data_IF_211620149674
#
_entry.id   IF_211620149674
#
_cell.length_a   1.000
_cell.length_b   1.000
_cell.length_c   1.000
_cell.angle_alpha   90.00
_cell.angle_beta   90.00
_cell.angle_gamma   90.00
#
_symmetry.space_group_name_H-M   'P 1'
#
loop_
_entity.id
_entity.type
_entity.pdbx_description
1 polymer ?
#
# COMPACT_ATOMS: atom_id res chain seq x y z
N UNK A 1 21.78 10.46 -13.19
CA UNK A 1 20.86 11.88 -12.70
C UNK A 1 20.22 12.85 -14.01
N UNK A 2 19.64 12.17 -14.69
CA UNK A 2 18.55 12.77 -15.83
C UNK A 2 17.77 11.87 -16.30
N UNK A 3 16.91 11.77 -15.68
CA UNK A 3 15.40 11.22 -15.48
C UNK A 3 14.56 11.87 -16.19
N UNK A 4 14.99 12.41 -17.71
CA UNK A 4 13.71 12.67 -18.85
C UNK A 4 13.38 11.40 -19.32
N UNK A 5 12.15 11.24 -19.45
CA UNK A 5 11.49 10.26 -20.10
C UNK A 5 10.25 10.97 -21.30
N UNK A 6 10.88 11.77 -22.20
CA UNK A 6 9.60 12.54 -23.22
C UNK A 6 10.21 11.22 -24.29
N UNK A 7 9.57 10.68 -25.18
CA UNK A 7 9.52 10.37 -26.30
C UNK A 7 10.69 9.23 -26.47
N UNK A 8 11.95 9.09 -26.16
CA UNK A 8 12.87 8.40 -26.17
C UNK A 8 12.40 6.91 -25.66
N UNK A 9 12.12 6.54 -24.14
CA UNK A 9 11.47 4.99 -24.28
C UNK A 9 10.75 4.57 -25.08
N UNK A 10 9.55 4.70 -25.62
CA UNK A 10 8.47 4.36 -26.50
C UNK A 10 9.21 3.97 -27.97
N UNK A 11 10.01 5.47 -28.02
CA UNK A 11 10.84 5.56 -29.04
C UNK A 11 12.05 4.53 -29.51
N UNK A 12 12.53 3.98 -28.53
CA UNK A 12 13.97 3.32 -28.63
C UNK A 12 13.38 1.80 -28.17
N UNK A 13 12.66 1.65 -27.40
CA UNK A 13 11.87 0.15 -27.92
C UNK A 13 10.73 0.10 -28.94
N UNK A 14 10.59 1.13 -29.73
CA UNK A 14 10.10 0.93 -31.66
C UNK A 14 11.57 0.87 -32.27
N UNK A 15 12.54 1.45 -31.62
CA UNK A 15 13.43 1.71 -32.47
C UNK A 15 14.57 0.03 -33.07
N UNK A 16 14.50 -0.83 -31.67
CA UNK A 16 14.56 -1.65 -31.95
C UNK A 16 14.07 -3.25 -32.53
N UNK A 17 12.76 -2.77 -33.03
CA UNK A 17 11.38 -2.84 -33.62
C UNK A 17 11.50 -2.84 -35.08
N UNK A 18 12.51 -2.09 -35.48
CA UNK A 18 12.29 -1.65 -37.12
C UNK A 18 12.47 -2.94 -37.99
N UNK A 19 13.07 -3.78 -38.01
CA UNK A 19 13.35 -4.93 -38.95
C UNK A 19 12.31 -5.87 -38.56
N UNK A 20 11.36 -5.32 -37.73
CA UNK A 20 10.03 -6.76 -37.44
C UNK A 20 8.51 -6.12 -37.65
N UNK A 21 8.71 -4.70 -38.47
CA UNK A 21 7.36 -4.14 -38.53
C UNK A 21 6.81 -4.41 -39.58
N UNK A 22 7.61 -4.60 -40.52
CA UNK A 22 7.19 -5.27 -41.89
C UNK A 22 7.11 -7.19 -41.86
N UNK A 23 7.35 -7.73 -40.84
CA UNK A 23 7.84 -8.96 -41.09
C UNK A 23 6.87 -10.27 -41.05
N UNK A 24 5.04 -9.56 -40.76
CA UNK A 24 4.39 -10.66 -40.41
C UNK A 24 3.16 -10.19 -41.73
N UNK A 25 2.68 -10.93 -42.42
CA UNK A 25 1.88 -11.36 -43.17
C UNK A 25 0.32 -10.25 -42.59
N UNK A 26 0.03 -10.13 -41.48
CA UNK A 26 -1.20 -9.83 -41.03
C UNK A 26 -0.78 -8.40 -40.36
N UNK A 27 -0.22 -7.17 -41.18
CA UNK A 27 0.27 -5.75 -41.05
C UNK A 27 -0.55 -5.16 -40.10
N UNK A 28 -2.23 -5.55 -40.47
CA UNK A 28 -3.24 -4.24 -39.75
C UNK A 28 -3.57 -5.08 -38.66
N UNK A 29 -3.41 -6.07 -38.36
CA UNK A 29 -3.11 -6.74 -36.63
C UNK A 29 -2.22 -6.67 -36.17
N UNK A 30 -1.25 -7.07 -36.61
CA UNK A 30 0.25 -7.07 -35.71
C UNK A 30 0.64 -5.72 -35.32
N UNK A 31 0.79 -4.70 -36.17
CA UNK A 31 1.29 -3.35 -36.05
C UNK A 31 0.66 -2.49 -34.36
N UNK A 32 -0.68 -2.50 -34.75
CA UNK A 32 -1.36 -2.37 -33.43
C UNK A 32 -1.53 -2.97 -32.33
N UNK A 33 -1.22 -3.94 -32.22
CA UNK A 33 -1.16 -4.83 -31.33
C UNK A 33 0.10 -4.62 -30.52
N UNK A 34 0.88 -4.62 -31.41
CA UNK A 34 2.96 -4.29 -31.41
C UNK A 34 2.94 -2.88 -30.45
N UNK A 35 2.44 -2.02 -30.97
CA UNK A 35 2.56 -0.96 -30.56
C UNK A 35 1.78 -0.29 -28.77
N UNK A 36 0.77 -1.29 -29.02
CA UNK A 36 -0.09 -1.88 -27.53
C UNK A 36 1.20 -2.28 -26.74
N UNK A 37 1.60 -2.97 -27.19
CA UNK A 37 2.59 -4.01 -26.42
C UNK A 37 3.67 -3.56 -25.93
N UNK A 38 4.47 -2.03 -26.99
CA UNK A 38 5.33 -1.40 -26.33
C UNK A 38 4.91 -0.53 -25.60
N UNK A 39 3.94 -0.07 -25.64
CA UNK A 39 2.67 1.04 -24.61
C UNK A 39 3.07 0.13 -23.20
N UNK A 40 2.54 -0.77 -23.43
CA UNK A 40 2.40 -1.83 -22.15
C UNK A 40 4.23 -1.75 -21.55
N UNK A 41 4.82 -2.25 -22.18
CA UNK A 41 6.33 -2.00 -21.83
C UNK A 41 6.60 -1.24 -20.84
N UNK A 42 6.64 0.28 -21.82
CA UNK A 42 7.00 1.07 -21.41
C UNK A 42 6.20 1.85 -20.08
N UNK A 43 4.71 1.33 -19.82
CA UNK A 43 4.09 1.76 -18.63
C UNK A 43 4.42 0.88 -17.29
N UNK A 44 4.48 -0.32 -17.50
CA UNK A 44 5.26 -1.29 -16.37
C UNK A 44 6.48 -1.60 -15.68
N UNK A 45 7.37 -0.55 -16.65
CA UNK A 45 9.03 -0.48 -16.45
C UNK A 45 8.82 1.15 -15.71
N UNK A 46 8.33 2.23 -16.69
CA UNK A 46 8.26 3.27 -15.78
C UNK A 46 7.32 3.68 -14.61
N UNK A 47 6.23 2.68 -14.49
CA UNK A 47 5.39 2.61 -13.00
C UNK A 47 5.97 1.88 -11.66
N UNK A 48 7.36 1.42 -12.04
CA UNK A 48 8.26 1.86 -10.68
C UNK A 48 9.07 2.63 -10.31
N UNK A 49 8.99 4.23 -11.15
CA UNK A 49 9.35 5.34 -10.06
C UNK A 49 8.31 5.46 -9.06
N UNK A 50 7.40 4.95 -9.25
CA UNK A 50 6.12 5.61 -7.91
C UNK A 50 6.22 4.16 -7.17
N UNK A 51 7.01 3.42 -6.87
CA UNK A 51 7.43 2.77 -5.71
C UNK A 51 6.04 1.88 -5.30
N UNK A 52 5.69 1.81 -4.24
CA UNK A 52 4.23 1.05 -4.11
C UNK A 52 3.04 1.68 -4.46
N UNK A 53 2.55 2.44 -4.88
CA UNK A 53 1.68 2.97 -5.59
C UNK A 53 1.74 2.46 -6.80
N UNK A 54 2.80 2.37 -7.61
CA UNK A 54 2.56 1.58 -8.87
C UNK A 54 2.94 0.50 -8.92
N UNK A 55 4.20 -0.37 -7.93
CA UNK A 55 4.01 -2.11 -7.82
C UNK A 55 4.48 -2.14 -6.44
N UNK A 56 3.59 -2.96 -5.87
CA UNK A 56 3.86 -3.67 -4.25
C UNK A 56 5.40 -4.17 -4.20
N UNK A 57 6.17 -4.71 -4.99
CA UNK A 57 7.57 -5.08 -5.41
C UNK A 57 7.87 -4.42 -6.42
N UNK A 58 9.41 -3.99 -6.35
CA UNK A 58 10.39 -3.77 -7.58
C UNK A 58 10.29 -5.22 -8.57
N UNK A 59 10.40 -5.08 -9.71
CA UNK A 59 10.40 -6.25 -10.70
C UNK A 59 11.25 -5.62 -11.77
N UNK A 60 12.59 -6.54 -11.84
CA UNK A 60 13.45 -6.34 -13.33
C UNK A 60 12.97 -6.71 -14.58
N UNK A 61 11.88 -5.75 -15.12
CA UNK A 61 11.44 -6.17 -16.39
C UNK A 61 12.51 -5.51 -17.15
N UNK A 62 12.44 -5.84 -18.56
CA UNK A 62 13.49 -5.51 -18.90
C UNK A 62 13.23 -6.14 -20.48
N UNK A 63 14.38 -5.46 -21.67
CA UNK A 63 13.72 -5.49 -23.20
C UNK A 63 13.62 -6.86 -23.98
N UNK A 64 14.31 -7.86 -23.01
CA UNK A 64 14.29 -9.06 -23.65
C UNK A 64 12.87 -9.69 -23.50
N UNK A 65 12.62 -9.28 -22.32
CA UNK A 65 10.67 -9.85 -22.14
C UNK A 65 9.92 -9.65 -23.46
N UNK A 66 10.36 -8.31 -23.88
CA UNK A 66 9.61 -7.57 -24.81
C UNK A 66 10.09 -8.09 -26.21
N UNK A 67 11.10 -8.32 -26.38
CA UNK A 67 11.42 -9.07 -27.40
C UNK A 67 10.98 -10.56 -27.69
N UNK A 68 10.83 -11.21 -26.32
CA UNK A 68 10.39 -12.38 -27.06
C UNK A 68 8.52 -12.53 -26.75
N UNK A 69 8.18 -11.99 -26.11
CA UNK A 69 6.28 -11.25 -26.37
C UNK A 69 6.76 -10.92 -27.54
N UNK A 70 7.09 -10.02 -28.78
CA UNK A 70 6.96 -9.68 -29.81
C UNK A 70 7.27 -11.24 -31.02
N UNK A 71 8.36 -12.26 -30.54
CA UNK A 71 8.06 -13.62 -31.57
C UNK A 71 7.38 -14.29 -30.86
N UNK A 72 6.43 -14.19 -30.20
CA UNK A 72 5.05 -15.18 -29.85
C UNK A 72 4.25 -14.68 -30.56
N UNK A 73 4.01 -12.78 -30.42
CA UNK A 73 2.97 -12.50 -31.42
C UNK A 73 2.94 -12.85 -32.75
N UNK A 74 3.99 -13.14 -33.23
CA UNK A 74 4.23 -13.26 -34.59
C UNK A 74 4.30 -14.58 -34.91
N UNK A 75 4.72 -15.32 -34.07
CA UNK A 75 4.32 -16.62 -34.44
C UNK A 75 2.84 -17.21 -34.35
N UNK A 76 1.80 -16.59 -33.18
CA UNK A 76 0.66 -17.04 -32.84
C UNK A 76 -0.39 -16.35 -34.12
N UNK A 77 -0.01 -15.29 -34.50
CA UNK A 77 -0.80 -14.16 -35.65
C UNK A 77 -0.94 -14.98 -36.84
N UNK A 78 0.65 -15.69 -37.50
CA UNK A 78 0.70 -16.32 -38.17
C UNK A 78 -0.14 -17.74 -38.47
N UNK A 79 -0.03 -18.36 -36.75
CA UNK A 79 -0.81 -20.16 -36.88
C UNK A 79 -2.22 -19.70 -37.41
N UNK A 80 -2.73 -18.55 -36.52
CA UNK A 80 -3.63 -18.54 -36.31
C UNK A 80 -4.86 -17.43 -37.57
N UNK A 81 -5.92 -17.65 -37.97
CA UNK A 81 -6.73 -17.52 -38.37
C UNK A 81 -7.16 -15.67 -38.36
N UNK A 82 -7.67 -15.79 -36.69
CA UNK A 82 -8.34 -14.89 -35.98
C UNK A 82 -6.91 -14.82 -34.90
N UNK A 83 -6.86 -13.38 -34.33
CA UNK A 83 -6.28 -12.89 -33.25
C UNK A 83 -6.70 -13.31 -31.88
N UNK A 84 -5.82 -14.50 -31.05
CA UNK A 84 -6.12 -15.31 -30.22
C UNK A 84 -6.02 -14.35 -29.06
N UNK A 85 -6.94 -13.20 -28.76
CA UNK A 85 -6.89 -12.17 -27.57
C UNK A 85 -6.14 -13.05 -25.84
N UNK A 86 -7.31 -14.02 -25.86
CA UNK A 86 -7.43 -14.79 -24.08
C UNK A 86 -5.95 -15.61 -23.96
N UNK A 87 -5.66 -15.89 -24.99
CA UNK A 87 -4.02 -16.69 -25.37
C UNK A 87 -3.03 -15.35 -25.11
N UNK A 88 -2.83 -14.75 -25.83
CA UNK A 88 -1.82 -13.71 -26.06
C UNK A 88 -1.81 -12.98 -24.50
N UNK A 89 -3.13 -12.64 -23.91
CA UNK A 89 -3.07 -11.96 -22.55
C UNK A 89 -2.62 -13.14 -21.74
N UNK A 90 -2.71 -14.01 -21.50
CA UNK A 90 -2.11 -15.35 -20.59
C UNK A 90 -0.72 -15.01 -20.84
N UNK A 91 -0.63 -15.33 -21.82
CA UNK A 91 0.93 -15.77 -22.40
C UNK A 91 1.96 -14.26 -21.90
N UNK A 92 1.39 -13.08 -21.97
CA UNK A 92 2.20 -12.00 -21.83
C UNK A 92 1.88 -11.43 -20.20
N UNK A 93 0.91 -11.81 -19.19
CA UNK A 93 0.54 -11.38 -18.52
C UNK A 93 0.49 -12.50 -17.32
N UNK A 94 0.97 -13.83 -17.43
CA UNK A 94 1.00 -14.96 -16.86
C UNK A 94 2.27 -15.80 -16.92
N UNK A 95 2.55 -15.84 -17.85
CA UNK A 95 4.09 -16.29 -18.03
C UNK A 95 5.30 -15.69 -17.98
N UNK A 96 5.34 -14.39 -19.16
CA UNK A 96 6.44 -13.80 -19.56
C UNK A 96 6.56 -12.29 -18.55
N UNK A 97 5.74 -11.42 -18.50
CA UNK A 97 6.04 -10.33 -17.22
C UNK A 97 5.56 -11.46 -15.82
N UNK A 98 4.61 -12.23 -15.96
CA UNK A 98 3.72 -13.04 -14.88
C UNK A 98 4.80 -13.62 -13.66
N UNK A 99 5.91 -14.24 -14.96
CA UNK A 99 7.28 -15.19 -14.31
C UNK A 99 7.81 -14.10 -13.47
N UNK A 100 8.30 -12.77 -13.18
CA UNK A 100 8.75 -12.17 -12.42
C UNK A 100 7.87 -11.85 -11.11
N UNK A 101 6.50 -11.83 -11.32
CA UNK A 101 5.88 -11.42 -10.41
C UNK A 101 5.61 -11.78 -9.46
N UNK A 102 5.81 -11.73 -8.14
CA UNK A 102 5.72 -12.84 -7.03
C UNK A 102 4.64 -11.91 -6.06
N UNK A 103 3.77 -11.46 -6.08
CA UNK A 103 2.69 -10.50 -5.77
C UNK A 103 1.68 -10.17 -6.33
N UNK A 104 -0.06 -11.06 -5.67
CA UNK A 104 -0.91 -11.27 -6.23
C UNK A 104 -1.61 -10.08 -6.72
N UNK A 105 -1.35 -9.63 -6.08
CA UNK A 105 -2.08 -8.17 -6.68
C UNK A 105 -1.62 -7.62 -7.23
N UNK A 106 0.19 -7.29 -7.75
CA UNK A 106 0.68 -6.85 -8.42
C UNK A 106 0.60 -7.66 -9.80
N UNK A 107 0.11 -9.37 -9.86
CA UNK A 107 -0.21 -10.34 -10.84
C UNK A 107 -1.64 -9.63 -11.51
N UNK A 108 -2.45 -9.26 -10.77
CA UNK A 108 -3.92 -8.87 -11.17
C UNK A 108 -3.55 -7.60 -11.66
N UNK A 109 -2.55 -6.72 -11.42
CA UNK A 109 -2.20 -5.35 -12.00
C UNK A 109 -1.90 -5.48 -13.33
N UNK A 110 -0.91 -6.33 -13.83
CA UNK A 110 -0.19 -6.45 -14.76
C UNK A 110 -1.83 -7.38 -15.92
N UNK A 111 -2.25 -8.05 -15.64
CA UNK A 111 -3.36 -8.80 -16.07
C UNK A 111 -4.35 -7.73 -16.51
N UNK A 112 -4.85 -6.96 -15.79
CA UNK A 112 -5.73 -5.99 -15.90
C UNK A 112 -5.30 -4.80 -16.96
N UNK A 113 -4.01 -4.71 -16.78
CA UNK A 113 -3.47 -3.98 -17.99
C UNK A 113 -3.37 -4.36 -19.70
N UNK A 114 -3.28 -5.47 -19.65
CA UNK A 114 -3.47 -6.75 -20.91
C UNK A 114 -4.79 -6.64 -20.97
N UNK A 115 -5.82 -6.74 -19.95
CA UNK A 115 -7.66 -6.81 -20.78
C UNK A 115 -7.56 -5.22 -20.92
N UNK A 116 -6.96 -4.21 -20.41
CA UNK A 116 -7.52 -2.90 -21.49
C UNK A 116 -6.38 -2.77 -22.36
N UNK A 117 -5.29 -2.87 -22.67
CA UNK A 117 -4.50 -2.55 -23.69
C UNK A 117 -4.78 -3.80 -25.00
N UNK A 118 -5.36 -4.69 -24.89
CA UNK A 118 -5.11 -5.64 -25.62
C UNK A 118 -6.98 -6.56 -26.07
N UNK A 119 -7.36 -5.38 -26.74
CA UNK A 119 -9.11 -5.57 -27.10
C UNK A 119 -9.06 -5.93 -28.65
N UNK A 120 -10.00 -6.39 -28.99
CA UNK A 120 -10.65 -6.13 -30.28
C UNK A 120 -10.76 -5.12 -31.08
N UNK A 121 -11.12 -4.01 -30.02
CA UNK A 121 -10.73 -2.58 -30.64
C UNK A 121 -9.65 -2.11 -31.08
N UNK A 122 -8.28 -2.54 -30.66
CA UNK A 122 -7.71 -2.25 -30.89
C UNK A 122 -7.58 -2.20 -32.54
N UNK A 123 -8.09 -3.13 -33.56
CA UNK A 123 -7.86 -3.41 -34.82
C UNK A 123 -9.35 -3.04 -35.15
N UNK A 124 -10.43 -3.39 -34.52
CA UNK A 124 -11.85 -3.23 -35.33
C UNK A 124 -12.37 -1.61 -34.89
N UNK A 125 -11.56 -0.52 -33.91
CA UNK A 125 -12.36 0.53 -33.28
C UNK A 125 -11.27 1.18 -33.09
N UNK A 126 -11.30 2.04 -31.70
CA UNK A 126 -10.67 3.21 -31.50
C UNK A 126 -10.79 2.98 -30.26
N UNK A 127 -9.18 2.64 -29.70
CA UNK A 127 -8.97 2.45 -28.42
C UNK A 127 -7.99 3.53 -27.98
N UNK A 128 -8.38 3.79 -26.33
CA UNK A 128 -7.57 4.58 -25.78
C UNK A 128 -6.40 4.50 -25.05
N UNK A 129 -4.92 4.25 -25.13
CA UNK A 129 -4.01 3.70 -24.22
C UNK A 129 -4.25 4.34 -22.96
N UNK A 130 -4.10 6.11 -23.29
CA UNK A 130 -4.38 6.80 -22.06
C UNK A 130 -5.65 7.95 -22.32
N UNK A 131 -5.90 8.57 -21.40
CA UNK A 131 -6.67 9.85 -21.55
C UNK A 131 -6.22 11.10 -22.71
N UNK A 132 -6.87 10.98 -24.03
CA UNK A 132 -6.02 11.49 -24.74
C UNK A 132 -5.03 11.53 -26.07
N UNK A 133 -4.49 10.13 -25.46
CA UNK A 133 -4.01 9.26 -26.20
C UNK A 133 -4.49 7.80 -27.28
N UNK A 134 -4.87 8.13 -28.38
CA UNK A 134 -5.52 7.27 -29.45
C UNK A 134 -4.18 6.16 -29.28
N UNK A 135 -4.66 5.06 -30.52
CA UNK A 135 -3.73 4.15 -30.75
C UNK A 135 -3.76 4.38 -32.26
N UNK A 136 -2.26 4.81 -32.56
CA UNK A 136 -1.85 5.06 -33.85
C UNK A 136 -2.75 3.97 -35.29
N UNK A 137 -2.80 4.99 -35.95
CA UNK A 137 -3.65 4.66 -37.61
C UNK A 137 -1.90 3.39 -37.51
N UNK A 138 -2.27 2.68 -38.78
CA UNK A 138 -0.70 1.52 -39.13
C UNK A 138 -0.14 2.72 -40.17
N UNK A 139 0.89 2.38 -39.78
CA UNK A 139 2.09 3.33 -40.15
C UNK A 139 3.32 2.85 -40.22
N UNK A 140 4.84 3.54 -41.01
CA UNK A 140 5.81 3.17 -40.61
C UNK A 140 6.37 3.01 -39.32
N UNK A 141 7.99 3.20 -39.17
CA UNK A 141 8.49 3.66 -38.16
C UNK A 141 8.45 5.50 -37.82
N UNK A 142 8.98 5.54 -38.95
CA UNK A 142 8.99 7.59 -38.71
C UNK A 142 7.72 7.74 -38.87
N UNK A 143 6.28 7.20 -38.97
CA UNK A 143 5.33 7.71 -38.84
C UNK A 143 4.96 7.32 -37.39
N UNK A 144 4.96 6.20 -36.81
CA UNK A 144 4.83 6.22 -35.40
C UNK A 144 5.67 6.89 -34.84
N UNK A 145 6.64 7.22 -34.95
CA UNK A 145 7.57 8.46 -33.90
C UNK A 145 7.38 10.12 -33.71
N UNK A 146 6.68 10.27 -35.62
CA UNK A 146 5.77 11.38 -35.69
C UNK A 146 4.91 11.45 -35.06
N UNK A 147 3.63 10.37 -34.83
CA UNK A 147 2.54 10.56 -34.13
C UNK A 147 3.04 10.89 -32.70
N UNK A 148 4.15 9.84 -32.01
CA UNK A 148 4.40 9.40 -30.72
C UNK A 148 4.23 11.56 -30.33
N UNK A 149 5.19 12.05 -31.15
CA UNK A 149 5.82 13.71 -30.70
C UNK A 149 4.68 14.55 -30.87
N UNK A 150 3.42 14.25 -31.61
CA UNK A 150 2.27 15.37 -31.89
C UNK A 150 1.64 14.70 -31.27
N UNK A 151 1.33 13.21 -30.72
CA UNK A 151 -0.06 13.34 -30.12
C UNK A 151 -0.20 12.66 -28.52
N UNK A 152 1.32 12.40 -28.30
CA UNK A 152 1.62 11.61 -26.62
C UNK A 152 1.69 13.62 -25.70
N UNK A 153 0.47 13.19 -24.45
CA UNK A 153 0.39 14.43 -23.83
C UNK A 153 2.32 14.60 -22.76
N UNK A 154 2.28 15.77 -22.71
CA UNK A 154 3.32 15.50 -21.53
C UNK A 154 3.64 14.38 -20.44
N UNK A 155 4.46 13.88 -19.85
CA UNK A 155 4.94 12.79 -18.50
C UNK A 155 3.71 13.22 -17.56
N UNK A 156 2.96 12.69 -17.41
CA UNK A 156 2.09 12.27 -16.29
C UNK A 156 1.83 11.29 -15.81
N UNK A 157 1.17 10.65 -14.36
CA UNK A 157 1.00 9.63 -13.58
C UNK A 157 -0.34 9.20 -14.60
N UNK A 158 -1.02 10.07 -15.18
CA UNK A 158 -2.20 9.42 -16.03
C UNK A 158 -1.90 8.45 -16.84
N UNK A 159 -1.05 9.08 -17.56
CA UNK A 159 0.04 8.20 -19.10
C UNK A 159 -0.11 6.43 -18.07
N UNK A 160 0.61 6.24 -16.88
CA UNK A 160 0.73 5.20 -15.95
C UNK A 160 -0.36 4.39 -15.73
N UNK A 161 -1.66 5.21 -15.50
CA UNK A 161 -3.00 4.99 -14.95
C UNK A 161 -3.17 5.19 -13.53
N UNK A 162 -2.19 6.40 -13.27
CA UNK A 162 -2.24 6.67 -11.98
C UNK A 162 -3.11 8.10 -11.56
N UNK A 163 -3.55 8.80 -10.25
CA UNK A 163 -4.03 9.68 -10.43
C UNK A 163 -2.77 10.64 -9.85
N UNK A 164 -3.05 12.04 -10.45
CA UNK A 164 -1.53 12.89 -10.32
C UNK A 164 -1.40 13.21 -9.13
N UNK A 165 -1.57 13.02 -8.14
CA UNK A 165 -1.33 13.11 -6.29
C UNK A 165 -0.02 12.00 -6.04
N UNK A 166 -0.13 10.78 -7.20
CA UNK A 166 1.42 10.04 -7.19
C UNK A 166 2.50 11.09 -7.58
N UNK A 167 2.61 11.72 -8.57
CA UNK A 167 3.37 12.84 -8.49
C UNK A 167 4.50 13.22 -7.36
N UNK A 168 3.21 14.09 -6.74
CA UNK A 168 3.25 15.05 -5.92
C UNK A 168 4.23 14.02 -4.74
N UNK A 169 3.89 12.85 -4.55
CA UNK A 169 4.43 12.02 -3.41
C UNK A 169 5.43 11.37 -3.74
N UNK A 170 5.92 11.21 -5.18
CA UNK A 170 7.01 10.85 -5.91
C UNK A 170 8.30 12.02 -5.85
N UNK A 171 7.70 13.20 -5.68
CA UNK A 171 8.63 14.53 -5.82
C UNK A 171 9.13 14.43 -4.00
N UNK A 172 7.99 14.51 -3.72
CA UNK A 172 7.77 14.65 -1.86
C UNK A 172 9.44 13.55 -1.24
N UNK A 173 9.30 12.35 -1.48
CA UNK A 173 10.09 11.04 -1.48
C UNK A 173 11.37 11.02 -1.84
N UNK A 174 11.62 11.69 -3.26
CA UNK A 174 13.24 12.54 -3.50
C UNK A 174 13.72 13.46 -2.93
N UNK A 175 12.80 14.60 -2.41
CA UNK A 175 13.14 15.21 -1.67
C UNK A 175 13.86 15.09 -0.26
N UNK A 176 12.89 14.03 0.54
CA UNK A 176 13.54 13.64 1.35
C UNK A 176 14.40 13.13 1.48
N UNK A 177 14.90 12.17 0.34
CA UNK A 177 16.44 10.89 0.07
C UNK A 177 16.86 12.49 -0.11
N UNK A 178 17.11 13.60 -0.67
CA UNK A 178 17.92 15.08 -0.45
C UNK A 178 18.36 15.29 0.60
N UNK A 179 17.64 15.79 1.25
CA UNK A 179 17.47 15.93 3.17
C UNK A 179 18.34 15.03 3.62
N UNK A 180 18.30 13.96 3.48
CA UNK A 180 18.42 12.97 4.66
C UNK A 180 19.99 12.59 4.03
N UNK A 181 20.30 12.80 2.79
CA UNK A 181 21.74 13.03 2.41
C UNK A 181 22.37 13.74 2.85
N UNK A 182 22.08 15.11 2.95
CA UNK A 182 22.62 16.40 3.50
C UNK A 182 22.81 15.78 5.16
N UNK A 183 21.91 15.50 5.71
CA UNK A 183 22.35 15.18 7.41
C UNK A 183 23.23 14.16 7.50
N UNK A 184 23.17 13.04 6.85
CA UNK A 184 24.05 12.43 7.07
C UNK A 184 25.51 12.39 6.83
N UNK A 185 25.94 13.62 5.56
CA UNK A 185 26.91 14.33 5.29
C UNK A 185 27.72 15.55 6.31
N UNK A 186 26.64 16.04 6.94
CA UNK A 186 26.86 16.99 8.03
C UNK A 186 28.12 16.36 9.57
N UNK A 187 29.62 17.21 9.45
CA UNK A 187 30.34 16.62 9.94
C UNK A 187 29.74 16.53 11.79
N UNK A 188 29.77 15.14 12.23
CA UNK A 188 29.16 14.84 13.65
C UNK A 188 30.26 15.79 14.82
N UNK A 189 31.51 16.11 14.70
CA UNK A 189 32.52 16.97 14.96
C UNK A 189 32.90 18.13 14.99
N UNK A 190 31.38 19.07 14.64
CA UNK A 190 32.09 20.26 14.67
C UNK A 190 31.44 20.92 15.81
N UNK A 191 33.19 20.73 16.60
CA UNK A 191 33.55 21.59 17.51
C UNK A 191 33.33 23.03 17.46
N UNK A 192 32.30 23.72 17.70
CA UNK A 192 31.57 25.02 17.91
C UNK A 192 31.90 25.24 19.11
N UNK A 193 32.56 25.73 20.10
CA UNK A 193 32.83 26.69 21.26
C UNK A 193 31.13 27.58 20.96
N UNK A 194 29.97 27.35 20.46
CA UNK A 194 29.01 28.25 20.46
C UNK A 194 28.28 27.76 22.46
N UNK A 195 29.18 28.18 23.46
CA UNK A 195 28.51 28.53 24.50
C UNK A 195 26.89 28.95 24.72
N UNK A 196 26.20 28.46 24.46
CA UNK A 196 24.74 28.83 24.32
C UNK A 196 23.65 27.11 23.66
N UNK A 197 24.50 26.87 22.88
CA UNK A 197 23.52 25.56 22.31
C UNK A 197 23.67 24.57 23.15
N UNK A 198 22.89 23.87 23.70
CA UNK A 198 22.79 22.60 24.85
C UNK A 198 23.88 21.32 24.12
N UNK A 199 24.34 20.42 25.13
CA UNK A 199 25.32 19.53 24.00
C UNK A 199 24.20 18.60 24.07
N UNK A 200 25.16 17.95 22.96
CA UNK A 200 24.28 16.66 22.32
C UNK A 200 23.64 15.90 23.12
N UNK A 201 24.67 15.32 24.21
CA UNK A 201 24.47 14.82 25.33
C UNK A 201 23.47 15.33 26.75
N UNK A 202 23.12 16.06 26.77
CA UNK A 202 21.79 17.08 27.43
C UNK A 202 20.63 17.11 26.51
N UNK A 203 20.79 17.42 25.50
CA UNK A 203 19.06 17.30 24.32
C UNK A 203 19.22 15.99 24.67
N UNK A 204 19.89 14.60 24.46
CA UNK A 204 19.52 13.14 23.95
C UNK A 204 18.75 12.60 25.52
N UNK A 205 19.62 13.49 26.62
CA UNK A 205 19.23 12.90 28.47
C UNK A 205 17.58 13.68 28.58
N UNK A 206 17.57 14.84 28.03
CA UNK A 206 15.99 15.23 28.34
C UNK A 206 14.89 14.91 27.55
N UNK A 207 15.87 14.19 26.10
CA UNK A 207 14.38 14.05 25.49
C UNK A 207 14.20 12.62 25.96
N UNK A 208 15.67 11.82 26.51
CA UNK A 208 15.02 9.88 27.14
C UNK A 208 14.32 10.24 28.73
N UNK A 209 14.48 11.28 28.79
CA UNK A 209 13.34 11.45 30.44
C UNK A 209 12.03 12.06 29.87
N UNK A 210 11.48 13.11 28.70
CA UNK A 210 9.98 12.98 28.89
C UNK A 210 9.59 11.65 27.82
N UNK A 211 10.69 11.20 26.76
CA UNK A 211 9.93 9.62 26.46
C UNK A 211 9.84 8.72 27.66
N UNK A 212 10.68 8.19 28.68
CA UNK A 212 9.97 7.40 29.92
C UNK A 212 8.93 8.28 30.65
N UNK A 213 9.08 9.40 30.89
CA UNK A 213 7.79 9.90 31.65
C UNK A 213 6.22 10.09 31.22
N UNK A 214 6.49 9.65 29.68
CA UNK A 214 5.27 9.87 29.08
C UNK A 214 4.92 8.43 28.35
N UNK A 215 5.68 7.61 28.79
CA UNK A 215 5.71 5.92 28.75
C UNK A 215 4.38 5.16 29.73
N UNK A 216 3.51 4.31 28.82
CA UNK A 216 2.54 3.93 29.86
C UNK A 216 3.47 2.91 30.37
N UNK A 217 2.67 2.51 32.14
CA UNK A 217 3.35 1.56 32.56
C UNK A 217 2.76 0.48 32.49
N UNK A 218 1.84 0.28 31.24
CA UNK A 218 2.07 -1.52 30.53
C UNK A 218 0.46 -1.46 31.37
N UNK A 219 -0.13 -2.67 31.11
CA UNK A 219 -1.68 -3.75 31.41
C UNK A 219 -1.27 -4.45 32.34
N UNK A 220 -1.58 -4.70 33.07
CA UNK A 220 -2.08 -5.35 34.00
C UNK A 220 -2.60 -6.84 33.85
N UNK A 221 -1.85 -7.78 33.34
CA UNK A 221 -2.33 -8.84 32.69
C UNK A 221 -2.78 -9.87 33.84
N UNK A 222 -2.08 -10.02 34.95
CA UNK A 222 -3.01 -11.11 35.91
C UNK A 222 -4.36 -10.57 36.60
N UNK A 223 -4.41 -9.04 36.43
CA UNK A 223 -5.80 -9.04 36.38
C UNK A 223 -6.60 -9.16 36.06
N UNK A 224 -6.46 -8.84 34.39
CA UNK A 224 -7.04 -8.71 33.01
C UNK A 224 -7.61 -10.17 33.30
N UNK A 225 -6.43 -11.39 33.65
CA UNK A 225 -6.92 -12.29 32.95
C UNK A 225 -7.83 -13.28 33.80
N UNK A 226 -7.95 -12.31 35.24
CA UNK A 226 -8.43 -13.22 36.47
C UNK A 226 -10.13 -12.56 36.44
N UNK A 227 -10.41 -11.50 35.69
CA UNK A 227 -11.49 -11.14 35.42
C UNK A 227 -12.42 -11.96 35.03
N UNK A 228 -12.15 -12.70 33.77
CA UNK A 228 -13.17 -13.95 33.28
C UNK A 228 -12.38 -15.21 33.09
N UNK A 229 -13.16 -16.17 33.10
CA UNK A 229 -12.58 -17.55 33.21
C UNK A 229 -12.39 -17.87 31.91
N UNK A 230 -11.03 -18.47 31.32
CA UNK A 230 -10.95 -18.88 30.40
C UNK A 230 -11.75 -19.53 29.31
N UNK A 231 -13.04 -20.02 29.67
CA UNK A 231 -14.23 -20.60 29.06
C UNK A 231 -15.33 -19.48 28.57
N UNK A 232 -15.69 -18.38 29.27
CA UNK A 232 -16.06 -17.90 28.73
C UNK A 232 -15.46 -16.26 27.91
N UNK A 233 -14.41 -16.30 27.76
CA UNK A 233 -14.34 -15.14 26.48
C UNK A 233 -14.34 -15.32 25.27
N UNK A 234 -15.00 -14.37 24.86
CA UNK A 234 -15.44 -14.15 23.52
C UNK A 234 -14.11 -13.91 22.89
N UNK A 235 -14.04 -13.74 21.44
CA UNK A 235 -13.29 -13.84 20.33
C UNK A 235 -12.54 -12.53 20.50
N UNK A 236 -13.27 -11.32 20.89
CA UNK A 236 -13.01 -9.80 21.09
C UNK A 236 -12.18 -9.79 22.43
N UNK A 237 -12.46 -10.42 23.34
CA UNK A 237 -11.45 -10.34 24.93
C UNK A 237 -9.92 -11.40 24.30
N UNK A 238 -10.07 -12.29 23.34
CA UNK A 238 -8.95 -12.91 23.59
C UNK A 238 -7.84 -11.58 22.63
N UNK A 239 -8.61 -11.13 21.48
CA UNK A 239 -7.78 -10.07 20.92
C UNK A 239 -7.04 -8.97 22.13
N UNK A 240 -8.24 -8.55 22.58
CA UNK A 240 -7.48 -7.63 23.44
C UNK A 240 -6.46 -7.90 24.26
N UNK A 241 -6.45 -8.81 24.93
CA UNK A 241 -5.40 -9.83 25.84
C UNK A 241 -4.39 -9.70 24.88
N UNK A 242 -4.16 -10.27 23.95
CA UNK A 242 -3.02 -10.88 22.89
C UNK A 242 -2.48 -9.32 22.73
N UNK A 243 -3.02 -8.16 22.38
CA UNK A 243 -2.65 -6.85 21.72
C UNK A 243 -1.93 -5.64 23.12
N UNK A 244 -2.56 -6.37 24.56
CA UNK A 244 -2.08 -5.76 25.67
C UNK A 244 -0.98 -6.44 26.02
N UNK A 245 -0.63 -7.75 26.23
CA UNK A 245 0.48 -8.65 25.96
C UNK A 245 1.94 -7.90 25.04
N UNK A 246 1.70 -7.90 23.99
CA UNK A 246 2.00 -7.28 22.61
C UNK A 246 2.94 -5.74 22.96
N UNK A 247 1.98 -5.03 23.49
CA UNK A 247 1.99 -3.92 23.73
C UNK A 247 2.62 -4.02 24.72
N UNK A 248 3.07 -4.24 25.94
CA UNK A 248 3.83 -5.08 27.29
C UNK A 248 5.09 -4.78 27.18
N UNK A 249 5.31 -5.96 25.60
CA UNK A 249 6.85 -6.41 25.39
C UNK A 249 7.19 -5.20 24.77
N UNK A 250 6.53 -4.34 24.20
CA UNK A 250 7.41 -3.43 23.74
C UNK A 250 7.53 -2.18 24.31
N UNK A 251 6.62 -2.12 25.12
CA UNK A 251 6.67 -1.08 26.37
C UNK A 251 8.18 -1.16 27.09
N UNK A 252 8.03 -2.51 27.54
CA UNK A 252 9.17 -3.21 28.39
C UNK A 252 10.64 -2.80 27.82
N UNK A 253 10.75 -3.16 26.02
CA UNK A 253 11.97 -3.41 25.43
C UNK A 253 12.24 -1.87 26.02
N UNK A 254 11.14 -0.76 25.47
CA UNK A 254 11.80 0.18 25.49
C UNK A 254 11.69 1.22 26.80
N UNK A 255 11.12 1.02 27.95
CA UNK A 255 11.54 1.28 28.97
C UNK A 255 13.27 0.86 29.50
N UNK A 256 13.52 -0.44 29.54
CA UNK A 256 14.43 -0.95 30.00
C UNK A 256 15.98 -0.45 29.08
N UNK A 257 16.03 -0.17 27.79
CA UNK A 257 16.75 0.12 26.49
C UNK A 257 16.94 2.04 26.52
N UNK A 258 15.83 2.73 27.07
CA UNK A 258 16.25 4.20 27.32
C UNK A 258 16.59 3.81 28.77
N UNK A 259 16.30 3.03 30.20
CA UNK A 259 16.98 3.10 31.13
C UNK A 259 18.74 2.66 31.47
N UNK A 260 19.08 1.84 30.39
CA UNK A 260 20.25 1.73 30.41
C UNK A 260 20.92 2.34 29.55
N UNK A 261 20.48 3.24 28.07
CA UNK A 261 21.30 4.45 27.93
C UNK A 261 21.49 5.66 28.83
N UNK A 262 20.25 5.93 29.64
CA UNK A 262 20.67 7.01 30.62
C UNK A 262 21.54 6.74 31.47
N UNK A 263 21.65 5.04 31.86
CA UNK A 263 22.99 4.72 32.65
C UNK A 263 24.04 4.64 32.22
N UNK A 264 24.43 4.87 31.11
CA UNK A 264 25.30 4.80 30.33
C UNK A 264 26.01 6.46 30.10
N UNK A 265 24.82 6.92 29.70
CA UNK A 265 25.51 8.89 29.68
C UNK A 265 26.17 9.04 30.66
N UNK A 266 25.73 8.52 32.12
CA UNK A 266 25.78 9.04 33.58
C UNK A 266 27.44 8.28 33.68
N UNK A 267 27.92 7.63 33.30
CA UNK A 267 29.02 6.61 33.16
C UNK A 267 29.28 5.98 34.36
N UNK A 268 27.87 5.47 34.53
CA UNK A 268 27.63 4.10 35.31
C UNK A 268 27.99 2.65 34.53
N UNK A 269 27.39 2.84 33.69
CA UNK A 269 27.73 1.89 32.34
C UNK A 269 28.58 2.33 31.66
N UNK A 270 29.44 0.95 30.73
CA UNK A 270 30.38 1.13 29.72
C UNK A 270 29.25 0.84 28.36
N UNK A 271 29.39 1.92 27.49
CA UNK A 271 28.39 2.44 26.55
C UNK A 271 28.50 1.25 25.60
N UNK A 272 27.50 0.50 24.80
CA UNK A 272 27.82 -0.92 24.24
C UNK A 272 27.54 -0.27 23.05
N UNK A 273 27.65 -1.32 21.74
CA UNK A 273 27.31 -1.01 20.43
C UNK A 273 26.17 -0.46 20.03
N UNK A 274 25.41 -1.23 20.92
CA UNK A 274 23.60 -1.31 21.07
C UNK A 274 22.87 0.27 21.70
N UNK A 275 23.63 0.86 23.05
CA UNK A 275 23.34 1.85 23.10
C UNK A 275 23.82 3.44 22.28
N UNK A 276 24.97 2.74 21.11
CA UNK A 276 25.51 4.07 20.86
C UNK A 276 24.09 3.89 19.40
N UNK A 277 24.04 3.01 18.80
CA UNK A 277 23.21 2.65 17.58
C UNK A 277 21.74 2.98 18.33
N UNK A 278 21.36 2.71 19.53
CA UNK A 278 20.22 3.22 19.75
C UNK A 278 20.16 5.41 19.89
N UNK A 279 21.24 5.38 20.81
CA UNK A 279 21.84 6.86 20.69
C UNK A 279 21.44 7.87 19.66
N UNK A 280 21.89 6.81 18.16
CA UNK A 280 22.15 7.49 16.74
C UNK A 280 20.59 7.49 15.98
N UNK A 281 19.91 6.35 16.58
CA UNK A 281 18.67 6.51 16.01
C UNK A 281 17.45 7.65 16.57
N UNK A 282 17.91 8.16 17.89
CA UNK A 282 17.11 8.98 18.92
C UNK A 282 17.58 10.14 18.03
N UNK A 283 18.94 10.54 18.53
CA UNK A 283 19.26 11.88 17.97
C UNK A 283 18.59 11.78 16.09
N UNK A 284 18.41 10.80 15.40
CA UNK A 284 18.47 11.46 13.94
C UNK A 284 16.89 11.29 13.43
N UNK A 285 15.96 11.51 14.87
CA UNK A 285 14.25 11.19 14.60
C UNK A 285 14.05 10.07 14.14
N UNK A 286 14.85 8.83 14.46
CA UNK A 286 14.28 7.02 14.13
C UNK A 286 14.05 6.73 14.89
N UNK A 287 12.67 5.67 15.08
CA UNK A 287 12.66 4.47 15.34
C UNK A 287 14.11 3.25 15.81
N UNK A 288 14.35 2.78 16.83
CA UNK A 288 15.29 2.44 16.66
C UNK A 288 14.88 0.75 16.34
N UNK A 289 16.02 0.11 15.64
CA UNK A 289 15.33 -0.90 15.03
C UNK A 289 15.68 -2.11 15.75
N UNK A 290 16.05 -1.87 17.73
CA UNK A 290 15.67 -3.06 18.54
C UNK A 290 13.68 -2.75 19.11
N UNK A 291 13.40 -1.61 18.56
CA UNK A 291 11.99 -1.05 19.02
C UNK A 291 11.47 -1.76 18.12
N UNK A 292 11.48 -1.66 16.83
CA UNK A 292 10.63 -1.88 15.83
C UNK A 292 10.82 -3.73 15.43
N UNK A 293 11.57 -4.14 16.01
CA UNK A 293 11.53 -5.78 16.32
C UNK A 293 10.08 -6.32 16.52
N UNK A 294 9.81 -5.25 17.67
CA UNK A 294 8.47 -5.46 19.14
C UNK A 294 6.92 -4.88 18.13
N UNK A 295 7.33 -3.83 17.42
CA UNK A 295 6.27 -2.61 17.00
C UNK A 295 5.89 -3.34 16.02
N UNK A 296 4.57 -2.31 15.73
CA UNK A 296 3.80 -2.65 14.32
C UNK A 296 5.11 -1.67 12.91
N UNK A 297 4.87 -1.74 11.88
CA UNK A 297 5.03 -1.22 10.82
C UNK A 297 4.63 -0.18 10.69
N UNK A 298 5.77 0.74 10.59
CA UNK A 298 5.75 2.72 10.83
C UNK A 298 6.66 3.28 9.92
N UNK A 299 5.99 4.23 9.04
CA UNK A 299 6.71 4.99 8.53
C UNK A 299 6.94 6.31 9.00
N UNK A 300 6.71 5.99 10.27
CA UNK A 300 7.15 7.93 11.23
C UNK A 300 8.03 8.03 11.82
N UNK A 301 8.51 8.85 11.72
CA UNK A 301 9.76 9.43 12.49
C UNK A 301 9.35 9.12 14.20
N UNK A 302 10.11 9.39 14.86
CA UNK A 302 10.38 8.58 16.03
C UNK A 302 9.01 9.59 17.15
N UNK A 303 9.36 10.94 17.31
CA UNK A 303 8.54 12.00 17.66
C UNK A 303 6.79 11.44 17.38
N UNK A 304 5.94 11.35 16.26
CA UNK A 304 4.99 10.89 15.60
C UNK A 304 5.27 9.89 16.07
N UNK A 305 5.80 9.04 15.94
CA UNK A 305 5.88 7.34 16.36
C UNK A 305 5.15 6.93 17.80
N UNK A 306 6.13 7.72 18.65
CA UNK A 306 5.58 7.97 20.27
C UNK A 306 4.61 8.18 20.38
N UNK A 307 3.64 9.48 20.23
CA UNK A 307 2.67 9.57 19.94
C UNK A 307 1.49 8.94 19.50
N UNK A 308 1.74 8.32 18.35
CA UNK A 308 0.85 7.52 17.66
C UNK A 308 1.28 5.97 19.05
N UNK A 309 2.08 5.46 19.29
CA UNK A 309 2.05 4.68 20.59
C UNK A 309 1.40 4.53 21.74
N UNK A 310 1.79 6.00 22.34
CA UNK A 310 0.66 6.39 23.67
C UNK A 310 -0.50 6.36 23.14
N UNK A 311 -1.21 6.91 21.70
CA UNK A 311 -2.88 6.85 21.78
C UNK A 311 -3.05 5.17 21.35
N UNK A 312 -1.94 4.55 20.97
CA UNK A 312 -2.29 3.02 20.65
C UNK A 312 -3.37 2.39 22.35
N UNK A 313 -1.86 2.93 23.23
CA UNK A 313 -2.13 2.37 24.44
C UNK A 313 -3.64 2.93 25.34
N UNK A 314 -3.82 4.26 25.06
CA UNK A 314 -5.33 4.54 25.35
C UNK A 314 -6.28 4.22 24.75
N UNK A 315 -6.08 3.86 23.52
CA UNK A 315 -7.61 2.65 23.06
C UNK A 315 -7.40 1.78 23.52
N UNK A 316 -6.04 0.58 24.08
CA UNK A 316 -5.97 -0.39 24.65
C UNK A 316 -6.65 -0.52 26.34
N UNK A 317 -5.97 0.75 26.50
CA UNK A 317 -6.66 0.84 28.06
C UNK A 317 -8.69 0.74 28.08
N UNK A 318 -9.05 1.93 27.05
CA UNK A 318 -10.13 2.15 27.23
C UNK A 318 -10.93 0.53 26.56
N UNK A 319 -10.43 -0.64 25.89
CA UNK A 319 -10.75 -1.60 25.75
C UNK A 319 -10.64 -2.64 26.94
N UNK A 320 -9.59 -2.74 27.41
CA UNK A 320 -8.94 -3.37 28.73
C UNK A 320 -10.12 -3.25 29.56
N UNK A 321 -10.54 -2.01 30.05
CA UNK A 321 -11.54 -1.88 30.71
C UNK A 321 -12.78 -2.94 31.20
N UNK A 322 -13.21 -2.79 30.20
CA UNK A 322 -15.09 -3.53 29.80
C UNK A 322 -14.65 -4.50 29.20
N UNK A 323 -13.90 -5.11 28.71
CA UNK A 323 -13.22 -6.44 28.30
C UNK A 323 -14.47 -6.57 26.96
N UNK A 324 -15.02 -5.78 26.63
CA UNK A 324 -16.34 -5.81 25.82
C UNK A 324 -15.95 -5.22 24.29
N UNK A 325 -16.34 -5.50 23.49
CA UNK A 325 -16.23 -4.75 22.43
C UNK A 325 -16.84 -3.00 22.24
N UNK A 326 -15.73 -2.26 22.21
CA UNK A 326 -16.04 -1.09 21.69
C UNK A 326 -16.77 -0.28 21.27
N UNK A 327 -17.24 0.99 21.22
CA UNK A 327 -18.40 1.43 19.93
C UNK A 327 -17.70 1.60 18.36
N UNK A 328 -16.52 1.90 18.47
CA UNK A 328 -15.63 1.56 17.60
C UNK A 328 -14.29 1.25 17.30
N UNK A 329 -13.78 0.63 16.93
CA UNK A 329 -12.13 0.24 17.11
C UNK A 329 -11.56 0.99 15.96
N UNK A 330 -10.20 1.27 16.43
CA UNK A 330 -9.49 1.53 15.56
C UNK A 330 -8.13 0.55 14.87
N UNK A 331 -8.50 0.11 14.20
CA UNK A 331 -8.14 -1.17 13.23
C UNK A 331 -6.74 -0.78 12.65
N UNK A 332 -6.15 0.49 12.60
CA UNK A 332 -5.08 0.50 12.77
C UNK A 332 -3.81 0.70 13.79
N UNK A 333 -4.69 0.54 14.66
CA UNK A 333 -4.10 0.67 16.02
C UNK A 333 -3.81 -0.68 16.61
N UNK A 334 -4.15 -1.59 16.46
CA UNK A 334 -3.82 -2.72 16.50
C UNK A 334 -2.28 -3.21 16.05
N UNK A 335 -1.12 -4.48 16.78
CA UNK A 335 -0.89 -4.87 16.17
C UNK A 335 -1.03 -6.03 15.23
N UNK A 336 -1.89 -6.61 15.59
CA UNK A 336 -2.65 -7.76 14.29
C UNK A 336 -3.75 -7.44 13.85
N UNK A 337 -4.62 -6.55 13.15
CA UNK A 337 -5.45 -6.28 12.42
C UNK A 337 -6.22 -7.87 12.37
N UNK A 338 -5.70 -8.81 11.38
CA UNK A 338 -6.23 -9.99 11.03
C UNK A 338 -7.39 -10.84 11.89
N UNK A 339 -6.21 -10.75 13.23
CA UNK A 339 -6.17 -11.22 14.31
C UNK A 339 -8.03 -10.50 14.85
N UNK A 340 -8.65 -9.53 14.88
CA UNK A 340 -9.83 -8.81 14.86
C UNK A 340 -10.56 -8.96 13.95
N UNK A 341 -9.85 -8.98 12.73
CA UNK A 341 -11.50 -9.48 11.72
C UNK A 341 -11.62 -10.98 11.67
N UNK A 342 -10.63 -11.45 11.85
CA UNK A 342 -10.72 -13.17 12.41
C UNK A 342 -12.03 -13.23 13.54
N UNK A 343 -12.05 -12.55 14.54
CA UNK A 343 -12.65 -12.52 15.64
C UNK A 343 -14.04 -12.27 15.17
N UNK A 344 -14.25 -10.96 14.71
CA UNK A 344 -15.82 -10.24 14.06
C UNK A 344 -16.24 -11.18 13.32
N UNK A 345 -15.41 -12.75 12.80
CA UNK A 345 -16.04 -13.85 12.05
C UNK A 345 -16.31 -14.93 12.43
N UNK A 346 -15.66 -15.16 13.83
CA UNK A 346 -16.03 -16.14 14.87
C UNK A 346 -16.72 -15.44 15.57
N UNK A 347 -17.06 -14.51 16.03
CA UNK A 347 -18.39 -14.08 16.77
C UNK A 347 -19.64 -14.37 16.36
N UNK A 348 -19.56 -13.93 15.06
CA UNK A 348 -21.27 -14.12 14.24
C UNK A 348 -21.09 -15.56 13.60
N UNK A 349 -19.98 -16.31 13.18
CA UNK A 349 -20.37 -17.56 13.07
C UNK A 349 -21.42 -18.61 14.31
N UNK A 350 -20.33 -17.96 15.53
CA UNK A 350 -21.16 -18.93 17.01
C UNK A 350 -22.36 -18.13 16.70
N UNK A 351 -22.72 -16.97 17.13
CA UNK A 351 -24.31 -16.88 17.09
C UNK A 351 -25.32 -16.91 15.97
N UNK A 352 -24.64 -17.14 15.17
CA UNK A 352 -25.25 -17.92 13.76
C UNK A 352 -25.61 -18.68 13.15
N UNK A 353 -24.50 -19.91 14.24
CA UNK A 353 -24.48 -21.43 13.91
C UNK A 353 -23.87 -21.91 12.34
N UNK A 354 -22.94 -20.05 11.81
CA UNK A 354 -22.51 -20.79 10.59
C UNK A 354 -21.43 -21.26 10.20
N UNK A 355 -20.65 -22.62 9.50
CA UNK A 355 -19.46 -22.81 9.13
C UNK A 355 -18.47 -21.25 9.05
N UNK A 356 -17.30 -21.42 9.63
CA UNK A 356 -16.54 -20.52 9.66
C UNK A 356 -16.10 -20.09 8.48
N UNK A 357 -15.73 -21.49 7.59
CA UNK A 357 -14.91 -21.79 6.26
C UNK A 357 -15.60 -21.51 5.15
N UNK A 358 -17.58 -20.99 5.08
CA UNK A 358 -18.51 -20.58 4.29
C UNK A 358 -18.75 -19.30 4.58
N UNK A 359 -18.05 -18.53 5.33
CA UNK A 359 -18.34 -16.79 5.92
C UNK A 359 -17.03 -15.86 5.43
N UNK A 360 -17.66 -14.72 4.81
CA UNK A 360 -16.54 -13.20 4.46
C UNK A 360 -16.67 -12.55 5.17
N UNK A 361 -16.02 -11.47 5.55
CA UNK A 361 -16.34 -9.80 5.52
C UNK A 361 -17.27 -9.49 4.46
N UNK A 362 -17.93 -8.69 4.61
CA UNK A 362 -18.84 -7.98 4.25
C UNK A 362 -18.69 -6.39 4.89
N UNK A 363 -18.39 -5.49 4.09
CA UNK A 363 -17.75 -4.49 4.16
C UNK A 363 -18.92 -3.22 3.87
N UNK A 364 -19.48 -2.80 4.69
CA UNK A 364 -20.72 -1.21 4.40
C UNK A 364 -19.78 0.00 5.23
N UNK A 365 -19.38 0.73 4.23
CA UNK A 365 -18.90 2.76 4.55
C UNK A 365 -19.86 2.90 5.11
N UNK A 366 -20.02 3.55 6.12
CA UNK A 366 -21.23 4.38 6.81
C UNK A 366 -21.19 5.92 6.56
N UNK A 367 -21.73 6.86 6.93
CA UNK A 367 -22.00 8.44 6.36
C UNK A 367 -21.60 8.74 7.55
N UNK A 368 -20.72 8.52 8.97
CA UNK A 368 -20.41 8.83 10.70
C UNK A 368 -19.11 8.62 10.78
N UNK A 369 -18.56 9.64 11.35
CA UNK A 369 -17.32 9.69 11.96
C UNK A 369 -17.15 9.21 13.27
N UNK A 370 -15.86 8.73 13.67
CA UNK A 370 -16.09 8.15 15.10
C UNK A 370 -16.24 8.79 16.31
N UNK A 371 -16.80 10.26 16.35
CA UNK A 371 -17.27 10.88 17.57
C UNK A 371 -18.63 10.76 17.16
N UNK A 372 -19.23 10.06 15.99
CA UNK A 372 -21.18 10.08 16.26
C UNK A 372 -21.18 8.56 16.60
N UNK A 373 -20.34 7.86 16.92
CA UNK A 373 -20.30 6.32 17.31
C UNK A 373 -20.31 6.48 18.78
N UNK A 374 -21.39 5.87 18.88
CA UNK A 374 -21.91 5.70 20.40
C UNK A 374 -21.84 4.63 20.87
N UNK A 375 -23.01 3.05 20.59
CA UNK A 375 -22.49 2.00 21.08
C UNK A 375 -21.99 0.61 19.94
N UNK A 376 -21.74 -0.11 20.01
CA UNK A 376 -21.50 -1.08 19.29
C UNK A 376 -22.43 -1.87 18.54
N UNK A 377 -22.38 -2.08 17.43
CA UNK A 377 -23.47 -2.38 16.13
C UNK A 377 -23.84 -4.27 16.99
N UNK A 378 -25.06 -4.01 16.84
CA UNK A 378 -25.89 -5.17 16.77
C UNK A 378 -25.16 -6.62 16.38
N UNK A 379 -24.45 -6.20 15.22
CA UNK A 379 -23.94 -7.47 14.52
C UNK A 379 -22.87 -6.66 13.89
N UNK A 380 -22.16 -7.37 13.76
CA UNK A 380 -20.64 -7.36 13.69
C UNK A 380 -19.61 -6.50 13.88
N UNK A 381 -19.01 -5.39 13.71
CA UNK A 381 -18.04 -4.48 14.42
C UNK A 381 -17.73 -2.98 13.62
N UNK A 382 -17.47 -1.99 14.43
CA UNK A 382 -17.42 -0.70 13.39
C UNK A 382 -15.85 -0.74 13.67
N UNK A 383 -15.33 -0.26 12.40
CA UNK A 383 -13.94 -0.01 12.52
C UNK A 383 -13.94 1.28 11.81
N UNK A 384 -12.84 2.27 12.45
CA UNK A 384 -12.63 3.44 12.44
C UNK A 384 -10.75 3.64 11.80
N UNK A 385 -10.51 5.11 11.55
CA UNK A 385 -8.85 5.31 11.23
C UNK A 385 -8.38 4.24 9.88
N UNK A 386 -9.49 4.52 9.03
CA UNK A 386 -8.51 3.86 7.51
C UNK A 386 -8.77 5.07 6.50
N UNK A 387 -7.63 4.72 5.81
CA UNK A 387 -7.37 6.12 5.02
C UNK A 387 -7.63 5.26 3.11
N UNK A 388 -7.46 6.22 2.26
CA UNK A 388 -7.89 5.59 1.10
C UNK A 388 -6.83 6.07 0.03
N UNK A 389 -6.11 5.65 0.00
CA UNK A 389 -5.12 5.70 -1.36
C UNK A 389 -5.49 5.95 -2.84
N UNK A 390 -5.22 6.38 -3.80
CA UNK A 390 -5.45 6.57 -5.35
C UNK A 390 -6.70 7.55 -5.73
N UNK A 391 -7.86 7.20 -4.70
CA UNK A 391 -8.57 7.78 -4.62
C UNK A 391 -9.92 8.50 -3.57
N UNK A 392 -10.90 8.66 -3.71
CA UNK A 392 -11.80 8.96 -2.02
C UNK A 392 -12.89 8.45 -1.99
N UNK A 393 -13.93 8.01 -0.77
CA UNK A 393 -14.92 7.58 -0.75
C UNK A 393 -16.13 8.92 -0.42
N UNK A 394 -16.83 8.84 -1.81
CA UNK A 394 -18.05 9.70 -1.71
C UNK A 394 -19.53 9.42 -0.50
N UNK A 395 -19.34 10.05 0.64
CA UNK A 395 -20.62 9.86 1.32
C UNK A 395 -21.77 10.11 0.43
N UNK A 396 -21.99 11.03 0.10
CA UNK A 396 -23.31 11.04 -0.71
C UNK A 396 -23.71 10.02 -1.98
N UNK A 397 -22.52 9.70 -2.69
CA UNK A 397 -22.78 8.76 -3.52
C UNK A 397 -22.87 7.64 -3.27
N UNK A 398 -22.07 7.27 -2.11
CA UNK A 398 -21.94 6.07 -1.20
C UNK A 398 -20.89 4.85 -2.59
N UNK A 399 -19.65 5.15 -3.09
CA UNK A 399 -18.90 4.46 -3.47
C UNK A 399 -17.89 5.28 -4.16
N UNK A 400 -16.64 4.74 -4.57
CA UNK A 400 -15.60 5.21 -4.54
C UNK A 400 -15.37 5.83 -5.89
N UNK A 401 -14.45 7.26 -5.91
CA UNK A 401 -14.58 8.67 -6.61
C UNK A 401 -13.14 8.61 -7.13
N UNK A 402 -12.78 9.51 -8.13
CA UNK A 402 -11.32 10.35 -8.23
C UNK A 402 -11.06 10.87 -6.99
N UNK A 403 -9.85 11.11 -6.95
CA UNK A 403 -9.30 11.84 -5.74
C UNK A 403 -9.09 13.06 -5.92
N UNK A 404 -9.27 14.02 -5.25
CA UNK A 404 -8.79 15.46 -5.18
C UNK A 404 -7.11 15.73 -4.99
N UNK A 405 -6.88 16.83 -6.27
CA UNK A 405 -5.80 17.18 -6.67
C UNK A 405 -4.97 17.86 -5.02
N UNK A 406 -3.79 17.37 -4.49
CA UNK A 406 -3.37 17.43 -3.37
C UNK A 406 -3.85 16.98 -1.65
N UNK A 407 -5.12 15.63 -2.11
CA UNK A 407 -5.92 15.19 -1.22
C UNK A 407 -5.18 13.39 -1.36
N UNK A 408 -3.66 13.26 -1.01
CA UNK A 408 -2.80 12.08 -1.14
C UNK A 408 -3.97 10.62 -0.72
N UNK A 409 -4.48 10.61 0.71
CA UNK A 409 -4.74 9.67 1.35
C UNK A 409 -6.35 10.23 2.24
N UNK A 410 -7.32 10.42 1.78
CA UNK A 410 -8.50 11.26 2.70
C UNK A 410 -8.98 9.78 3.66
N UNK A 411 -9.25 9.94 5.02
CA UNK A 411 -9.99 9.35 5.77
C UNK A 411 -11.20 8.95 5.15
N UNK A 412 -11.49 7.22 5.69
CA UNK A 412 -12.61 6.95 5.46
C UNK A 412 -13.62 7.21 6.41
N UNK A 413 -14.92 7.35 6.16
CA UNK A 413 -15.96 7.30 7.41
C UNK A 413 -15.49 6.24 8.35
N UNK A 414 -16.52 6.02 9.50
CA UNK A 414 -16.65 4.93 9.92
C UNK A 414 -16.96 3.39 8.87
N UNK A 415 -16.24 2.12 9.10
CA UNK A 415 -16.49 1.17 8.23
C UNK A 415 -17.45 -0.17 9.46
N UNK A 416 -18.49 -0.24 8.78
CA UNK A 416 -19.18 -1.70 9.61
C UNK A 416 -19.11 -2.62 9.03
N UNK A 417 -18.49 -3.59 9.85
CA UNK A 417 -17.39 -5.38 9.15
C UNK A 417 -18.67 -5.79 10.04
N UNK A 418 -19.18 -6.73 8.70
CA UNK A 418 -20.39 -8.20 8.99
C UNK A 418 -19.69 -9.64 8.57
N UNK A 419 -20.06 -10.19 9.36
CA UNK A 419 -19.80 -11.16 8.47
C UNK A 419 -20.92 -11.98 7.77
N UNK A 420 -20.77 -12.58 6.75
CA UNK A 420 -21.79 -13.36 5.80
C UNK A 420 -21.45 -14.53 4.95
N UNK A 421 -22.56 -15.30 4.85
CA UNK A 421 -22.23 -16.52 4.04
C UNK A 421 -21.37 -16.34 2.87
N UNK A 422 -20.64 -16.78 2.03
CA UNK A 422 -19.58 -16.49 0.86
C UNK A 422 -20.67 -16.66 -0.33
N UNK A 423 -21.63 -17.79 -0.40
CA UNK A 423 -22.52 -17.51 -1.43
C UNK A 423 -23.93 -16.53 -1.39
N UNK A 424 -24.08 -15.57 -0.73
CA UNK A 424 -25.10 -14.71 -0.80
C UNK A 424 -24.40 -13.46 -1.31
N UNK A 425 -22.95 -13.63 -1.99
CA UNK A 425 -22.22 -12.48 -2.18
C UNK A 425 -21.48 -12.54 -3.92
N UNK A 426 -21.31 -13.58 -3.97
CA UNK A 426 -20.64 -14.02 -5.49
C UNK A 426 -21.33 -12.75 -6.97
N UNK A 427 -22.32 -12.75 -6.37
CA UNK A 427 -23.12 -11.98 -7.98
C UNK A 427 -23.04 -10.37 -7.21
N UNK A 428 -22.76 -9.36 -6.09
CA UNK A 428 -22.78 -8.40 -5.48
C UNK A 428 -20.93 -8.31 -5.67
N UNK A 429 -19.84 -9.10 -4.93
CA UNK A 429 -18.57 -8.61 -5.49
C UNK A 429 -18.56 -8.90 -6.33
N UNK A 430 -18.59 -8.94 -7.48
CA UNK A 430 -18.58 -9.10 -8.85
C UNK A 430 -18.45 -7.46 -9.52
N UNK A 431 -19.14 -6.87 -9.13
CA UNK A 431 -19.71 -5.42 -9.24
C UNK A 431 -18.86 -4.34 -8.74
N UNK A 432 -18.15 -5.15 -7.71
CA UNK A 432 -17.41 -4.26 -6.47
C UNK A 432 -16.06 -4.15 -7.01
N UNK A 433 -15.64 -3.31 -6.20
CA UNK A 433 -13.72 -2.80 -6.32
C UNK A 433 -13.55 -4.01 -5.66
N UNK A 434 -12.80 -4.94 -5.41
CA UNK A 434 -11.80 -5.62 -3.98
C UNK A 434 -10.61 -4.87 -4.09
N UNK A 435 -10.59 -4.01 -2.89
CA UNK A 435 -9.60 -3.34 -2.46
C UNK A 435 -8.64 -3.69 -1.40
N UNK A 436 -7.56 -4.12 -1.54
CA UNK A 436 -6.43 -4.35 -0.31
C UNK A 436 -6.72 -3.42 0.59
N UNK A 437 -6.00 -3.75 1.51
CA UNK A 437 -5.97 -2.90 3.06
C UNK A 437 -4.60 -3.58 3.27
N UNK A 438 -3.71 -2.31 3.68
CA UNK A 438 -2.55 -2.44 4.09
C UNK A 438 -2.23 -1.77 5.26
N UNK A 439 -1.66 -2.44 6.28
CA UNK A 439 -0.90 -1.37 7.42
C UNK A 439 0.00 0.09 7.18
N UNK A 440 0.80 -0.31 6.02
CA UNK A 440 1.51 1.08 5.63
C UNK A 440 1.41 1.60 4.13
N UNK A 441 1.72 2.46 4.15
CA UNK A 441 2.76 2.67 2.33
C UNK A 441 3.19 1.85 1.82
N UNK A 442 3.94 1.17 2.79
CA UNK A 442 5.14 0.17 2.02
C UNK A 442 4.35 -1.08 1.16
N UNK A 443 2.97 -1.12 1.52
CA UNK A 443 2.13 -2.45 0.55
C UNK A 443 3.10 -3.57 0.99
N UNK A 444 2.87 -4.74 -0.13
CA UNK A 444 3.20 -5.47 0.11
C UNK A 444 3.47 -6.76 1.17
N UNK A 445 4.68 -6.57 2.05
CA UNK A 445 4.40 -7.80 2.96
C UNK A 445 3.46 -7.12 4.16
N UNK A 446 2.55 -5.68 4.43
CA UNK A 446 1.62 -4.88 5.24
C UNK A 446 0.62 -5.28 4.70
N UNK A 447 0.60 -6.04 4.16
CA UNK A 447 -1.33 -6.60 3.32
C UNK A 447 -2.16 -7.25 4.47
N UNK A 448 -3.38 -6.90 4.69
CA UNK A 448 -4.40 -7.09 6.26
C UNK A 448 -5.67 -8.26 5.66
N UNK A 449 -6.23 -7.52 4.56
CA UNK A 449 -7.20 -8.10 4.09
C UNK A 449 -7.58 -7.31 2.76
N UNK A 450 -8.53 -8.18 2.47
CA UNK A 450 -9.73 -7.44 1.21
C UNK A 450 -10.70 -6.79 1.14
N UNK A 451 -11.14 -5.48 1.13
CA UNK A 451 -12.71 -5.01 1.09
C UNK A 451 -13.12 -4.72 0.08
N UNK A 452 -14.50 -4.80 -0.04
CA UNK A 452 -15.03 -5.24 -1.32
C UNK A 452 -15.82 -3.89 -1.12
N UNK A 453 -15.63 -2.83 -1.96
CA UNK A 453 -16.09 -1.23 -2.06
C UNK A 453 -17.35 -0.88 -3.44
N UNK A 454 -17.61 -0.19 -2.57
CA UNK A 454 -18.55 -0.28 -4.25
C UNK A 454 -17.97 1.23 -5.09
N UNK A 455 -18.34 0.99 -5.97
CA UNK A 455 -17.86 1.52 -7.44
C UNK A 455 -19.09 1.78 -8.54
N UNK A 456 -18.90 3.32 -8.93
CA UNK A 456 -19.69 3.33 -10.40
C UNK A 456 -19.35 2.65 -11.45
N UNK A 457 -17.83 3.25 -11.60
CA UNK A 457 -16.94 2.83 -12.63
C UNK A 457 -16.54 1.00 -13.06
N UNK A 458 -15.89 0.73 -13.66
CA UNK A 458 -15.24 -0.49 -14.41
C UNK A 458 -14.09 -0.37 -12.84
N UNK A 459 -14.12 -1.82 -12.29
CA UNK A 459 -12.65 -2.04 -10.93
C UNK A 459 -11.48 -1.90 -11.94
N UNK A 460 -11.58 -2.26 -12.92
CA UNK A 460 -9.88 -2.17 -13.87
C UNK A 460 -9.66 -0.83 -13.61
N UNK A 461 -10.32 0.80 -13.50
CA UNK A 461 -9.80 1.61 -13.03
C UNK A 461 -9.10 2.29 -12.08
N UNK A 462 -9.93 1.35 -11.09
CA UNK A 462 -9.16 1.27 -9.52
C UNK A 462 -8.04 0.27 -9.77
N UNK A 463 -8.14 -0.46 -9.90
CA UNK A 463 -6.94 -1.19 -10.70
C UNK A 463 -5.91 -1.05 -10.68
N UNK A 464 -5.83 -0.49 -12.13
CA UNK A 464 -4.76 0.74 -12.59
C UNK A 464 -4.13 1.79 -11.56
N UNK A 465 -5.45 2.48 -11.53
CA UNK A 465 -4.79 3.54 -10.48
C UNK A 465 -4.08 2.84 -8.86
N UNK A 466 -4.23 2.20 -8.78
CA UNK A 466 -3.08 1.86 -7.48
C UNK A 466 -4.01 2.11 -6.51
N UNK A 467 -5.37 1.59 -6.38
CA UNK A 467 -6.14 2.52 -5.12
C UNK A 467 -6.14 0.50 -4.21
N UNK A 468 -6.20 1.96 -2.85
CA UNK A 468 -5.51 0.42 -1.61
C UNK A 468 -6.20 1.68 -0.03
N UNK A 469 -6.88 0.63 0.31
CA UNK A 469 -7.08 1.34 1.94
C UNK A 469 -5.62 1.05 3.01
N UNK A 470 -4.91 1.76 3.67
CA UNK A 470 -4.19 2.00 4.37
C UNK A 470 -4.20 1.99 6.12
N UNK A 471 -4.12 1.86 6.83
CA UNK A 471 -4.42 1.78 8.06
C UNK A 471 -3.52 3.00 8.39
N UNK A 472 -2.42 3.65 8.28
CA UNK A 472 -1.96 4.32 8.02
C UNK A 472 -1.13 4.73 7.24
N UNK A 473 -1.00 6.40 7.28
CA UNK A 473 -0.34 7.25 6.36
C UNK A 473 0.79 7.77 6.47
#
# INVERSE_FOLDING_TARGET
MDIYLDVHSLGSELAFVLETLERCTKEAEFKPILFALCYFHAVVTERSKFGSQGWNRTYPFNVGDLCICLDVLYNYLEANNKVPWEDLRYLFGEIMYGGHITDDWDRRLCRTFLQEYLQPDLVDGDLYLSPGFLVPPNSDYAGYHAYIDKYLPPESPYLYGLHPNAEIEFLTKSAERVFRVVLELQPRDSGTDVSDAPSREETLNSLIEDLLDRLSDGFPMNELYARQAPEERGPYTVVVLQECERMNILINEIRRSLRELRLGLRGELTISGAMDSLMNALFLDQVPSTWERYAYPSLYPLGLWFADLSNRCKELDIWAQDLGLPGSVWLGGLFNPQSFLTAVMQQTARKMEWPLDKICISVEVTKKTKEEMGSAPREGAYVHGLFIEGARWDTSANSIVDARIKELAPAMPVILLRAVPSDRQEGRIAAMYACPVYKTKTRGPTFVWTFHLRTKEKPAKWIMGGVALLLQV
#
